data_IF_501211439733
#
_entry.id   IF_501211439733
#
_cell.length_a   1.000
_cell.length_b   1.000
_cell.length_c   1.000
_cell.angle_alpha   90.00
_cell.angle_beta   90.00
_cell.angle_gamma   90.00
#
_symmetry.space_group_name_H-M   'P 1'
#
loop_
_entity.id
_entity.type
_entity.pdbx_description
1 polymer ?
#
# COMPACT_ATOMS: atom_id res chain seq x y z
N UNK A 1 -4.75 -22.16 -0.78
CA UNK A 1 -4.81 -20.88 -1.92
C UNK A 1 -3.78 -19.80 -1.85
N UNK A 2 -3.87 -18.71 -2.43
CA UNK A 2 -3.02 -17.81 -2.49
C UNK A 2 -3.57 -16.25 -2.45
N UNK A 3 -2.80 -15.53 -1.89
CA UNK A 3 -3.42 -14.33 -1.33
C UNK A 3 -2.46 -13.18 -2.13
N UNK A 4 -3.48 -12.17 -3.07
CA UNK A 4 -2.88 -11.01 -4.01
C UNK A 4 -2.99 -9.98 -2.73
N UNK A 5 -1.40 -9.34 -2.92
CA UNK A 5 -1.04 -8.29 -2.19
C UNK A 5 -0.36 -7.19 -2.84
N UNK A 6 -1.21 -5.98 -2.93
CA UNK A 6 -1.28 -5.10 -4.20
C UNK A 6 -0.75 -4.14 -3.69
N UNK A 7 0.20 -3.83 -3.78
CA UNK A 7 0.95 -2.75 -3.29
C UNK A 7 0.92 -1.01 -4.55
N UNK A 8 0.76 -0.13 -3.34
CA UNK A 8 0.83 1.26 -4.30
C UNK A 8 1.73 2.21 -3.38
N UNK A 9 2.67 3.38 -3.71
CA UNK A 9 3.04 4.38 -3.55
C UNK A 9 2.14 6.00 -3.60
N UNK A 10 2.18 6.54 -2.64
CA UNK A 10 2.21 8.24 -2.55
C UNK A 10 2.52 9.17 -2.12
N UNK A 11 3.14 9.69 -2.44
CA UNK A 11 3.66 11.08 -1.48
C UNK A 11 3.09 12.15 -1.59
N UNK A 12 2.91 13.00 -0.74
CA UNK A 12 2.13 14.37 -0.31
C UNK A 12 3.14 15.65 0.74
N UNK A 13 3.64 16.50 -0.27
CA UNK A 13 3.67 17.66 -0.03
C UNK A 13 3.12 18.67 0.36
N UNK A 14 2.75 19.23 1.41
CA UNK A 14 1.73 20.39 2.18
C UNK A 14 1.86 21.12 1.06
N UNK A 15 1.22 22.04 0.78
CA UNK A 15 1.18 23.36 0.18
C UNK A 15 1.70 23.90 1.19
N UNK A 16 2.84 25.03 1.02
CA UNK A 16 4.06 26.47 1.81
C UNK A 16 4.51 25.67 2.55
N UNK A 17 4.78 23.95 2.91
CA UNK A 17 5.63 23.43 3.75
C UNK A 17 6.46 22.77 2.74
N UNK A 18 7.58 22.50 3.16
CA UNK A 18 9.05 21.70 2.84
C UNK A 18 8.66 20.31 2.92
N UNK A 19 8.11 20.29 4.30
CA UNK A 19 8.14 18.61 4.88
C UNK A 19 6.44 18.08 3.60
N UNK A 20 6.99 16.67 3.51
CA UNK A 20 5.84 15.72 2.86
C UNK A 20 6.17 14.50 3.42
N UNK A 21 4.74 13.85 3.20
CA UNK A 21 4.51 12.49 3.95
C UNK A 21 4.81 11.50 2.63
N UNK A 22 5.06 10.36 3.16
CA UNK A 22 5.53 8.89 1.97
C UNK A 22 4.63 7.83 2.39
N UNK A 23 3.58 7.23 1.97
CA UNK A 23 3.31 6.11 2.39
C UNK A 23 3.34 4.83 1.28
N UNK A 24 3.34 3.81 1.55
CA UNK A 24 3.40 3.02 0.80
C UNK A 24 2.35 2.23 1.47
N UNK A 25 1.18 1.38 0.41
CA UNK A 25 -0.20 0.74 0.99
C UNK A 25 0.31 -0.32 0.36
N UNK A 26 -0.81 -1.42 0.69
CA UNK A 26 -0.92 -2.99 0.77
C UNK A 26 -2.06 -3.02 0.89
N UNK A 27 -2.91 -3.56 -0.10
CA UNK A 27 -4.25 -4.30 0.17
C UNK A 27 -4.15 -5.75 -0.26
N UNK A 28 -4.47 -6.55 0.67
CA UNK A 28 -4.76 -7.96 0.48
C UNK A 28 -5.74 -8.65 0.07
N UNK A 29 -5.71 -8.98 -0.86
CA UNK A 29 -7.25 -10.30 -1.52
C UNK A 29 -6.47 -11.64 -1.46
N UNK A 30 -7.78 -12.56 -0.72
CA UNK A 30 -8.04 -13.87 -1.39
C UNK A 30 -8.06 -14.13 -2.94
N UNK A 31 -6.81 -15.02 -3.81
CA UNK A 31 -6.90 -14.73 -4.77
C UNK A 31 -8.12 -15.49 -5.44
N UNK A 32 -9.46 -16.59 -4.52
CA UNK A 32 -10.42 -17.08 -5.39
C UNK A 32 -11.33 -15.80 -5.18
N UNK A 33 -11.08 -14.84 -3.92
CA UNK A 33 -12.23 -13.61 -4.14
C UNK A 33 -12.08 -12.61 -5.31
N UNK A 34 -10.87 -12.33 -5.69
CA UNK A 34 -10.40 -11.20 -6.32
C UNK A 34 -11.25 -10.72 -7.90
N UNK A 35 -11.73 -11.91 -8.66
CA UNK A 35 -12.48 -11.68 -9.57
C UNK A 35 -13.44 -11.40 -9.63
N UNK A 36 -14.50 -11.77 -8.35
CA UNK A 36 -15.27 -10.90 -7.82
C UNK A 36 -15.85 -9.95 -7.38
N UNK A 37 -14.51 -9.51 -6.97
CA UNK A 37 -14.38 -8.12 -6.33
C UNK A 37 -14.02 -6.88 -7.85
N UNK A 38 -13.31 -7.40 -8.82
CA UNK A 38 -13.24 -7.10 -10.19
C UNK A 38 -14.86 -6.49 -10.73
N UNK A 39 -15.40 -7.36 -10.59
CA UNK A 39 -16.72 -7.43 -11.58
C UNK A 39 -18.00 -6.53 -10.60
N UNK A 40 -18.01 -6.96 -9.37
CA UNK A 40 -18.46 -5.62 -8.48
C UNK A 40 -18.03 -4.71 -8.58
N UNK A 41 -16.94 -4.32 -8.32
CA UNK A 41 -16.37 -2.84 -8.59
C UNK A 41 -16.84 -2.34 -9.97
N UNK A 42 -17.05 -3.40 -11.26
CA UNK A 42 -17.19 -2.63 -12.48
C UNK A 42 -18.73 -2.10 -12.59
N UNK A 43 -19.51 -3.07 -12.25
CA UNK A 43 -20.87 -2.44 -11.70
C UNK A 43 -20.84 -1.21 -11.13
N UNK A 44 -20.44 -1.40 -9.86
CA UNK A 44 -20.50 0.08 -9.07
C UNK A 44 -19.73 1.32 -9.60
N UNK A 45 -18.83 0.97 -10.59
CA UNK A 45 -18.19 1.74 -11.55
C UNK A 45 -18.88 2.19 -12.57
N UNK A 46 -20.20 1.20 -13.11
CA UNK A 46 -21.34 1.82 -14.29
C UNK A 46 -22.52 2.26 -13.85
N UNK A 47 -22.88 2.25 -12.50
CA UNK A 47 -23.78 2.84 -11.45
C UNK A 47 -23.47 4.40 -11.27
N UNK A 48 -22.46 4.93 -11.35
CA UNK A 48 -21.43 6.12 -10.38
C UNK A 48 -21.02 6.72 -11.46
N UNK A 49 -20.60 6.14 -12.94
CA UNK A 49 -19.84 6.64 -13.45
C UNK A 49 -20.77 6.91 -15.33
N UNK A 50 -21.58 5.48 -15.15
CA UNK A 50 -22.07 5.66 -16.40
C UNK A 50 -20.99 5.33 -17.80
N UNK A 51 -19.84 4.71 -16.81
CA UNK A 51 -18.85 3.98 -17.96
C UNK A 51 -18.26 3.14 -17.80
N UNK A 52 -18.70 1.92 -18.41
CA UNK A 52 -18.77 0.48 -18.21
C UNK A 52 -17.47 -0.08 -18.40
N UNK A 53 -16.14 0.77 -19.04
CA UNK A 53 -15.33 0.06 -19.37
C UNK A 53 -14.23 0.01 -18.12
N UNK A 54 -13.47 -1.07 -18.04
CA UNK A 54 -12.17 -1.61 -16.78
C UNK A 54 -11.75 0.06 -16.93
N UNK A 55 -10.75 0.39 -17.91
CA UNK A 55 -10.08 1.77 -17.82
C UNK A 55 -10.91 3.12 -17.90
N UNK A 56 -12.40 3.46 -18.27
CA UNK A 56 -13.17 4.37 -18.65
C UNK A 56 -12.92 5.49 -17.61
N UNK A 57 -12.82 4.83 -16.24
CA UNK A 57 -12.98 5.76 -14.78
C UNK A 57 -11.94 5.37 -13.79
N UNK A 58 -10.20 5.67 -14.15
CA UNK A 58 -9.14 5.71 -12.99
C UNK A 58 -9.56 5.48 -11.80
N UNK A 59 -9.60 4.85 -10.73
CA UNK A 59 -10.23 5.42 -9.30
C UNK A 59 -8.82 5.71 -8.84
N UNK A 60 -8.23 7.07 -9.30
CA UNK A 60 -6.54 7.99 -8.23
C UNK A 60 -7.52 8.13 -7.49
N UNK A 61 -6.96 8.28 -6.08
CA UNK A 61 -7.29 8.71 -4.65
C UNK A 61 -7.36 10.91 -5.14
N UNK A 62 -6.50 10.93 -5.79
CA UNK A 62 -5.93 12.47 -5.78
C UNK A 62 -7.62 12.99 -6.82
N UNK A 63 -8.00 12.16 -7.20
CA UNK A 63 -9.35 12.25 -8.32
C UNK A 63 -10.88 12.53 -7.78
N UNK A 64 -10.69 11.01 -6.70
CA UNK A 64 -11.89 10.80 -6.05
C UNK A 64 -11.85 11.52 -4.79
N UNK A 65 -10.88 12.17 -4.01
CA UNK A 65 -10.72 12.51 -2.94
C UNK A 65 -10.44 14.15 -3.02
N UNK A 66 -10.26 15.02 -4.29
CA UNK A 66 -10.06 16.52 -4.15
C UNK A 66 -10.84 17.07 -3.86
N UNK A 67 -10.74 18.50 -3.06
CA UNK A 67 -11.84 19.44 -2.19
C UNK A 67 -12.94 19.21 -3.10
N UNK A 68 -12.73 19.65 -4.44
CA UNK A 68 -13.81 19.52 -5.71
C UNK A 68 -14.09 18.44 -5.84
N UNK A 69 -14.18 16.91 -5.67
CA UNK A 69 -14.55 15.44 -5.46
C UNK A 69 -15.57 15.87 -4.23
N UNK A 70 -14.70 15.90 -3.16
CA UNK A 70 -15.68 15.56 -1.86
C UNK A 70 -17.25 16.96 -1.31
N UNK A 71 -17.25 18.02 -2.41
CA UNK A 71 -17.81 18.45 -2.92
C UNK A 71 -19.28 17.97 -3.60
N UNK A 72 -18.81 16.84 -4.59
CA UNK A 72 -19.59 15.59 -5.16
C UNK A 72 -20.63 15.02 -4.14
N UNK A 73 -21.23 14.89 -3.87
CA UNK A 73 -22.46 13.63 -3.48
C UNK A 73 -21.94 12.02 -3.89
N UNK A 74 -22.41 12.16 -5.77
CA UNK A 74 -22.12 11.03 -6.10
C UNK A 74 -20.70 10.50 -6.40
N UNK A 75 -19.33 11.15 -6.16
CA UNK A 75 -18.29 10.68 -5.63
C UNK A 75 -18.00 10.32 -4.15
N UNK A 76 -18.33 10.68 -3.32
CA UNK A 76 -18.47 10.48 -1.90
C UNK A 76 -19.20 9.37 -1.60
N UNK A 77 -20.32 9.15 -2.05
CA UNK A 77 -21.20 7.87 -2.01
C UNK A 77 -20.59 6.45 -2.73
N UNK A 78 -20.09 7.11 -3.70
CA UNK A 78 -19.29 6.07 -5.20
C UNK A 78 -17.55 5.30 -3.85
N UNK A 79 -17.32 6.20 -3.39
CA UNK A 79 -15.98 5.14 -2.35
C UNK A 79 -16.83 5.05 -0.97
N UNK A 80 -17.96 5.44 -0.43
CA UNK A 80 -17.98 5.00 0.81
C UNK A 80 -18.83 3.24 0.02
N UNK A 81 -19.63 3.41 -0.87
CA UNK A 81 -19.98 1.98 -1.43
C UNK A 81 -18.84 1.21 -1.98
N UNK A 82 -17.67 1.69 -2.06
CA UNK A 82 -16.37 0.90 -2.58
C UNK A 82 -15.89 0.18 -1.15
N UNK A 83 -15.91 0.73 -0.11
CA UNK A 83 -15.52 0.38 1.39
C UNK A 83 -15.98 -0.90 1.58
N UNK A 84 -17.68 -0.44 1.58
CA UNK A 84 -18.39 -1.85 1.69
C UNK A 84 -18.03 -2.99 0.68
N UNK A 85 -17.99 -2.90 -0.28
CA UNK A 85 -17.69 -3.92 -0.94
C UNK A 85 -16.19 -4.61 -0.67
N UNK A 86 -15.15 -3.91 0.14
CA UNK A 86 -13.79 -4.12 0.49
C UNK A 86 -14.34 -4.93 1.92
N UNK A 87 -15.29 -4.52 2.35
CA UNK A 87 -15.43 -5.25 3.59
C UNK A 87 -16.19 -6.54 3.50
N UNK A 88 -17.02 -6.46 2.21
CA UNK A 88 -17.65 -7.42 2.06
C UNK A 88 -17.01 -8.84 1.15
N UNK A 89 -15.54 -8.36 0.69
CA UNK A 89 -14.66 -9.35 0.14
C UNK A 89 -13.01 -9.06 1.34
N UNK A 90 -13.52 -8.98 2.32
CA UNK A 90 -12.77 -9.55 3.65
C UNK A 90 -11.26 -8.69 3.34
N UNK A 91 -10.89 -7.11 2.53
CA UNK A 91 -9.95 -7.06 1.85
C UNK A 91 -9.30 -6.41 3.07
N UNK A 92 -7.85 -6.60 3.27
CA UNK A 92 -6.85 -6.33 4.49
C UNK A 92 -5.89 -5.37 3.93
N UNK A 93 -6.08 -4.26 5.11
CA UNK A 93 -5.02 -3.18 4.36
C UNK A 93 -3.49 -3.07 5.42
N UNK A 94 -2.62 -2.53 4.69
CA UNK A 94 -1.39 -2.49 5.71
C UNK A 94 -1.03 -1.08 4.88
N UNK A 95 -0.14 -0.37 5.79
CA UNK A 95 0.80 0.98 5.45
C UNK A 95 1.57 1.04 6.36
N UNK A 96 2.77 1.71 5.82
CA UNK A 96 4.25 1.84 6.32
C UNK A 96 4.27 3.91 5.79
N UNK A 97 4.19 4.30 6.38
CA UNK A 97 4.34 6.00 6.20
C UNK A 97 5.52 6.33 7.11
N UNK A 98 5.76 7.58 6.80
CA UNK A 98 7.06 8.46 7.07
C UNK A 98 6.86 9.99 6.66
N UNK A 99 7.30 10.79 7.76
CA UNK A 99 7.18 11.89 7.38
C UNK A 99 8.51 12.34 7.13
N UNK A 100 8.98 13.05 5.81
CA UNK A 100 9.98 13.52 5.23
C UNK A 100 10.37 14.96 5.38
N UNK A 101 11.86 15.06 5.11
CA UNK A 101 11.94 16.91 5.25
C UNK A 101 13.05 17.13 3.89
N UNK A 102 12.34 17.81 3.15
CA UNK A 102 13.47 18.42 2.02
C UNK A 102 15.02 18.44 2.26
N UNK A 103 15.90 18.26 2.50
CA UNK A 103 17.36 18.95 3.24
C UNK A 103 17.96 17.57 3.48
N UNK A 104 17.25 16.45 3.67
CA UNK A 104 18.75 15.17 4.14
C UNK A 104 18.80 14.66 3.06
N UNK A 105 19.88 14.78 2.36
CA UNK A 105 20.54 14.53 1.19
C UNK A 105 22.05 14.01 1.88
N UNK A 106 21.97 13.85 3.34
CA UNK A 106 23.18 13.38 4.08
C UNK A 106 22.43 12.91 4.88
N UNK A 107 22.04 11.24 5.35
CA UNK A 107 21.50 10.59 6.08
C UNK A 107 21.10 10.73 7.93
N UNK A 108 20.04 11.13 8.40
CA UNK A 108 19.78 11.10 9.59
C UNK A 108 19.31 9.52 9.15
N UNK A 109 20.94 8.70 9.12
CA UNK A 109 20.97 7.42 9.71
C UNK A 109 20.89 7.14 11.32
N UNK A 110 19.46 7.79 11.97
CA UNK A 110 18.74 7.59 13.15
C UNK A 110 18.26 5.56 13.05
N UNK A 111 19.04 4.98 13.49
CA UNK A 111 18.49 3.84 14.18
C UNK A 111 17.89 3.18 13.27
N UNK A 112 17.99 2.26 11.86
CA UNK A 112 17.88 1.14 11.25
C UNK A 112 17.79 0.30 12.05
N UNK A 113 17.08 -0.03 12.71
CA UNK A 113 17.97 -1.65 13.78
C UNK A 113 18.98 -2.14 13.32
N UNK A 114 19.98 -2.65 14.00
CA UNK A 114 21.15 -2.94 13.99
C UNK A 114 21.29 -4.44 12.83
N UNK A 115 20.17 -5.09 13.30
CA UNK A 115 19.94 -6.15 12.10
C UNK A 115 19.22 -5.65 10.59
N UNK A 116 19.13 -4.84 10.52
CA UNK A 116 18.84 -4.51 9.09
C UNK A 116 20.09 -3.51 8.33
N UNK A 117 21.40 -3.62 9.19
CA UNK A 117 22.44 -2.76 8.61
C UNK A 117 23.46 -3.71 7.22
N UNK A 118 22.48 -4.64 6.87
CA UNK A 118 23.46 -5.12 5.63
C UNK A 118 22.91 -4.27 4.24
N UNK A 119 23.01 -3.35 3.90
CA UNK A 119 23.41 -2.52 2.74
C UNK A 119 22.36 -2.43 2.04
N UNK A 120 20.97 -2.88 1.73
CA UNK A 120 20.56 -3.02 0.90
C UNK A 120 18.89 -2.54 1.23
N UNK A 121 18.73 -1.98 2.42
CA UNK A 121 17.57 -1.07 2.73
C UNK A 121 18.28 -0.08 2.96
N UNK A 122 17.50 1.30 2.19
CA UNK A 122 17.83 2.59 2.50
C UNK A 122 16.74 3.19 3.13
N UNK A 123 17.05 3.85 3.76
CA UNK A 123 16.70 4.95 4.44
C UNK A 123 16.12 6.16 3.60
N UNK A 124 16.39 6.65 2.33
CA UNK A 124 16.50 7.20 1.43
C UNK A 124 14.97 6.62 0.71
N UNK A 125 13.85 7.26 -0.08
CA UNK A 125 13.42 7.13 -0.72
C UNK A 125 13.30 7.27 -2.39
N UNK A 126 14.45 6.91 -2.23
CA UNK A 126 15.36 7.31 -4.01
C UNK A 126 15.23 5.28 -4.78
N UNK A 127 14.60 5.19 -5.59
CA UNK A 127 14.97 3.98 -6.40
C UNK A 127 16.35 3.87 -6.73
N UNK A 128 17.02 2.38 -6.38
CA UNK A 128 18.04 1.81 -6.96
C UNK A 128 17.27 0.68 -6.91
N UNK A 129 18.36 0.00 -8.07
CA UNK A 129 18.55 -1.53 -7.83
C UNK A 129 18.73 -2.23 -6.89
N UNK A 130 19.47 -2.22 -5.83
CA UNK A 130 20.52 -2.73 -4.64
C UNK A 130 19.30 -2.71 -3.27
N UNK A 131 18.93 -1.71 -3.37
CA UNK A 131 18.37 -1.49 -2.11
C UNK A 131 16.85 -1.37 -2.06
N UNK A 132 15.80 -2.04 -1.11
CA UNK A 132 14.49 -1.91 -0.96
C UNK A 132 14.33 -0.59 0.16
N UNK A 133 13.27 -0.04 -0.48
CA UNK A 133 12.74 1.49 0.99
C UNK A 133 12.22 0.75 2.19
N UNK A 134 12.93 1.53 2.86
CA UNK A 134 12.71 1.25 4.61
C UNK A 134 10.73 1.07 4.36
N UNK A 135 9.76 1.93 3.97
CA UNK A 135 8.90 1.96 4.07
C UNK A 135 8.26 0.59 3.69
N UNK A 136 9.07 -0.04 2.36
CA UNK A 136 8.23 -1.29 2.04
C UNK A 136 8.58 -2.16 2.52
N UNK A 137 9.64 -2.35 3.25
CA UNK A 137 10.50 -3.74 3.61
C UNK A 137 9.90 -3.47 5.17
N UNK A 138 9.10 -2.75 5.56
CA UNK A 138 8.22 -2.80 7.12
C UNK A 138 6.55 -3.48 6.43
N UNK A 139 6.43 -2.88 5.27
CA UNK A 139 4.89 -3.36 4.37
C UNK A 139 4.77 -4.38 4.26
N UNK A 140 6.49 -4.91 4.16
CA UNK A 140 6.53 -6.31 3.22
C UNK A 140 6.89 -7.73 4.86
N UNK A 141 7.35 -7.08 5.72
CA UNK A 141 7.26 -7.90 7.06
C UNK A 141 5.87 -7.96 7.89
N UNK A 142 4.63 -6.85 7.67
CA UNK A 142 3.71 -7.09 8.28
C UNK A 142 2.33 -7.87 7.56
N UNK A 143 3.01 -8.02 6.23
CA UNK A 143 2.46 -8.79 4.99
C UNK A 143 2.47 -10.35 5.33
N UNK A 144 4.07 -10.57 5.81
CA UNK A 144 4.56 -11.89 6.34
C UNK A 144 4.41 -12.01 7.58
N UNK A 145 3.43 -11.88 8.36
CA UNK A 145 3.06 -11.66 9.84
C UNK A 145 1.90 -12.66 9.66
N UNK A 146 1.01 -10.89 8.65
CA UNK A 146 -0.42 -11.53 8.03
C UNK A 146 -0.82 -13.20 7.32
N UNK A 147 0.27 -13.31 6.73
CA UNK A 147 0.29 -14.74 6.00
C UNK A 147 0.58 -15.42 6.88
N UNK A 148 1.55 -15.74 7.80
CA UNK A 148 1.72 -16.70 8.46
C UNK A 148 0.57 -16.82 9.64
N UNK A 149 0.64 -15.95 10.26
CA UNK A 149 -1.03 -16.14 10.94
C UNK A 149 -2.00 -16.74 10.57
N UNK A 150 -2.40 -15.82 9.60
CA UNK A 150 -3.97 -15.97 8.96
C UNK A 150 -4.60 -17.11 7.94
N UNK A 151 -3.52 -17.14 7.05
CA UNK A 151 -2.66 -17.70 6.07
C UNK A 151 -2.28 -19.20 6.06
N UNK A 152 -1.77 -20.22 7.04
CA UNK A 152 -0.86 -20.90 7.47
C UNK A 152 -0.44 -21.48 5.79
N UNK A 153 0.48 -21.75 5.74
CA UNK A 153 1.25 -22.57 4.60
C UNK A 153 0.84 -22.19 2.92
N UNK A 154 0.08 -21.19 3.06
CA UNK A 154 -0.21 -20.34 1.67
C UNK A 154 0.80 -19.41 1.72
N UNK A 155 0.70 -18.26 0.82
CA UNK A 155 1.82 -17.73 -0.02
C UNK A 155 1.58 -16.55 -0.55
N UNK A 156 2.01 -14.97 -0.14
CA UNK A 156 1.54 -13.86 -0.65
C UNK A 156 2.21 -13.72 -2.19
N UNK A 157 1.50 -13.15 -3.01
CA UNK A 157 2.01 -12.70 -4.28
C UNK A 157 2.38 -11.39 -4.32
N UNK A 158 3.17 -9.91 -4.14
CA UNK A 158 3.54 -9.19 -4.57
C UNK A 158 2.56 -8.29 -5.49
N UNK A 159 2.10 -7.43 -5.82
CA UNK A 159 1.81 -7.14 -6.91
C UNK A 159 1.88 -5.27 -6.80
N UNK A 160 2.53 -4.95 -7.39
CA UNK A 160 3.26 -3.71 -8.25
C UNK A 160 2.62 -2.72 -9.18
N UNK A 161 1.80 -1.68 -8.82
CA UNK A 161 1.57 -0.99 -10.14
C UNK A 161 2.80 -0.64 -11.48
N UNK A 162 2.26 -0.90 -12.47
CA UNK A 162 3.59 -1.20 -13.48
C UNK A 162 2.83 0.58 -14.58
N UNK A 163 3.96 1.22 -15.32
CA UNK A 163 4.10 2.26 -15.79
C UNK A 163 4.99 2.51 -16.67
N UNK A 164 6.31 2.51 -16.16
CA UNK A 164 7.27 2.51 -16.23
C UNK A 164 8.16 1.27 -16.59
N UNK A 165 8.64 0.63 -17.70
CA UNK A 165 9.71 -0.04 -17.88
C UNK A 165 10.57 -0.16 -16.61
N UNK A 166 11.37 0.83 -16.78
CA UNK A 166 13.24 0.78 -16.06
C UNK A 166 12.98 1.20 -14.57
N UNK A 167 11.57 1.70 -13.86
CA UNK A 167 11.24 1.30 -12.76
C UNK A 167 10.57 0.11 -12.34
N UNK A 168 10.08 -0.48 -13.09
CA UNK A 168 9.41 -1.89 -12.87
C UNK A 168 11.07 -2.49 -12.87
N UNK A 169 11.96 -2.29 -13.27
CA UNK A 169 13.27 -3.41 -13.23
C UNK A 169 13.62 -2.77 -11.93
N UNK A 170 13.94 -1.75 -11.72
CA UNK A 170 14.54 -1.32 -10.14
C UNK A 170 14.07 -1.80 -8.98
N UNK A 171 12.61 -1.71 -9.20
CA UNK A 171 11.36 -2.23 -8.06
C UNK A 171 11.57 -4.05 -7.89
N UNK A 172 11.86 -4.06 -8.95
CA UNK A 172 11.79 -5.72 -9.15
C UNK A 172 13.60 -5.99 -8.44
N UNK A 173 14.58 -5.68 -8.84
CA UNK A 173 15.80 -6.08 -8.44
C UNK A 173 16.07 -5.67 -6.98
N UNK A 174 15.50 -4.46 -6.51
CA UNK A 174 15.79 -4.01 -5.07
C UNK A 174 14.55 -4.96 -4.00
N UNK A 175 13.43 -5.48 -4.37
CA UNK A 175 13.15 -6.53 -3.97
C UNK A 175 13.26 -7.81 -4.01
N UNK A 176 13.79 -8.65 -4.71
CA UNK A 176 14.57 -9.50 -5.10
C UNK A 176 16.04 -9.59 -4.31
N UNK A 177 16.33 -8.35 -4.24
CA UNK A 177 17.94 -8.84 -3.82
C UNK A 177 17.45 -8.59 -2.13
N UNK A 178 16.58 -7.82 -1.52
CA UNK A 178 16.08 -7.83 -0.13
C UNK A 178 15.40 -9.43 -0.07
N UNK A 179 14.85 -9.87 -0.61
CA UNK A 179 14.01 -11.10 -0.11
C UNK A 179 14.73 -12.53 -0.35
N UNK A 180 16.18 -12.43 -1.21
CA UNK A 180 16.87 -13.23 -1.02
C UNK A 180 18.41 -13.19 -0.67
N UNK A 181 19.04 -11.71 -0.22
CA UNK A 181 20.43 -11.42 -0.27
C UNK A 181 20.05 -11.05 1.41
N UNK A 182 19.29 -10.72 1.90
CA UNK A 182 18.95 -10.51 3.06
C UNK A 182 18.94 -11.55 4.38
N UNK A 183 19.11 -11.35 5.83
CA UNK A 183 18.54 -12.24 7.00
C UNK A 183 17.38 -12.22 7.23
N UNK A 184 16.85 -10.92 7.38
CA UNK A 184 15.33 -10.20 7.36
C UNK A 184 14.17 -11.30 6.63
N UNK A 185 14.79 -10.57 4.71
CA UNK A 185 13.61 -11.15 3.84
C UNK A 185 13.96 -12.69 3.45
N UNK A 186 14.96 -13.10 3.97
CA UNK A 186 15.06 -14.94 3.44
C UNK A 186 14.61 -15.85 4.63
N UNK A 187 13.88 -14.83 6.05
CA UNK A 187 13.27 -15.37 6.89
C UNK A 187 11.74 -15.44 6.73
N UNK A 188 11.34 -14.30 5.80
CA UNK A 188 9.96 -14.34 5.43
C UNK A 188 9.61 -15.42 4.61
N UNK A 189 8.50 -16.41 5.07
CA UNK A 189 8.28 -17.51 4.68
C UNK A 189 6.87 -17.40 4.10
N UNK A 190 5.99 -16.56 4.48
CA UNK A 190 4.23 -16.31 4.14
C UNK A 190 4.19 -15.61 2.48
N UNK A 191 5.35 -15.32 1.82
CA UNK A 191 5.80 -14.77 0.76
C UNK A 191 6.22 -15.76 -0.33
N UNK A 192 5.98 -15.12 -1.89
CA UNK A 192 6.61 -15.33 -2.67
C UNK A 192 7.37 -14.23 -3.02
N UNK A 193 9.12 -14.47 -3.01
CA UNK A 193 9.81 -13.44 -3.27
C UNK A 193 10.23 -12.99 -4.77
N UNK A 194 9.37 -13.29 -5.88
CA UNK A 194 9.44 -12.61 -6.69
C UNK A 194 8.13 -11.79 -7.38
N UNK A 195 8.59 -10.43 -7.17
CA UNK A 195 7.66 -9.25 -7.57
C UNK A 195 6.86 -9.71 -8.95
N UNK A 196 5.31 -8.97 -9.05
CA UNK A 196 4.66 -8.94 -9.79
C UNK A 196 3.87 -7.91 -10.57
N UNK A 197 3.68 -7.17 -11.45
CA UNK A 197 3.46 -5.93 -11.97
C UNK A 197 1.94 -6.08 -12.63
N UNK A 198 1.09 -5.13 -12.49
CA UNK A 198 -0.07 -5.00 -12.87
C UNK A 198 -0.52 -3.61 -13.89
N UNK A 199 -1.20 -3.78 -15.14
CA UNK A 199 -1.42 -1.82 -15.46
C UNK A 199 -1.79 -1.33 -14.46
N UNK A 200 -1.56 0.27 -14.00
CA UNK A 200 -2.11 0.79 -12.71
C UNK A 200 -3.59 1.52 -13.26
N UNK A 201 -3.55 1.71 -14.72
CA UNK A 201 -4.68 2.07 -15.37
C UNK A 201 -5.69 1.06 -15.22
N UNK A 202 -5.47 -0.28 -15.50
CA UNK A 202 -6.10 -1.27 -15.37
C UNK A 202 -6.43 -2.25 -14.31
N UNK A 203 -5.61 -2.41 -13.39
CA UNK A 203 -5.80 -3.20 -12.25
C UNK A 203 -7.01 -2.34 -11.24
N UNK A 204 -7.72 -3.13 -10.98
CA UNK A 204 -8.53 -2.55 -9.74
C UNK A 204 -8.32 -2.38 -8.67
N UNK A 205 -6.99 -4.10 -8.38
CA UNK A 205 -6.30 -3.63 -6.85
C UNK A 205 -5.05 -2.57 -6.95
N UNK A 206 -4.56 -2.32 -7.86
CA UNK A 206 -3.63 -1.54 -7.68
C UNK A 206 -4.19 0.19 -7.80
N UNK A 207 -5.33 0.33 -8.38
CA UNK A 207 -6.07 1.41 -8.38
C UNK A 207 -6.49 1.79 -6.77
N UNK A 208 -7.30 0.68 -6.10
CA UNK A 208 -7.53 0.82 -4.68
C UNK A 208 -6.59 0.87 -3.70
N UNK A 209 -5.24 0.29 -3.76
CA UNK A 209 -4.13 0.73 -3.71
C UNK A 209 -3.64 2.47 -3.53
N UNK A 210 -3.81 2.85 -4.71
CA UNK A 210 -3.51 4.63 -4.71
C UNK A 210 -4.76 5.15 -3.50
N UNK A 211 -5.83 4.54 -3.96
CA UNK A 211 -6.99 5.69 -3.33
C UNK A 211 -6.40 5.46 -1.72
N UNK A 212 -6.01 4.20 -1.13
CA UNK A 212 -5.87 3.91 0.37
C UNK A 212 -4.52 4.81 0.64
N UNK A 213 -3.69 4.58 0.02
CA UNK A 213 -2.11 5.14 0.11
C UNK A 213 -2.45 6.85 0.15
N UNK A 214 -3.31 7.52 -1.19
CA UNK A 214 -4.10 8.75 -0.76
C UNK A 214 -4.41 9.29 0.34
N UNK A 215 -5.64 8.56 0.73
CA UNK A 215 -6.27 8.51 2.26
C UNK A 215 -5.15 8.94 3.43
N UNK A 216 -4.38 7.61 3.43
CA UNK A 216 -3.68 7.61 4.82
C UNK A 216 -2.57 8.77 4.39
N UNK A 217 -1.86 9.03 3.50
CA UNK A 217 -1.14 10.09 3.03
C UNK A 217 -1.63 11.62 3.52
N UNK A 218 -2.70 11.92 2.98
CA UNK A 218 -3.37 13.29 3.10
C UNK A 218 -3.83 13.09 4.79
N UNK A 219 -4.45 12.17 5.50
CA UNK A 219 -4.71 11.93 6.84
C UNK A 219 -3.75 12.70 7.48
N UNK A 220 -2.24 11.90 7.45
CA UNK A 220 -1.21 12.62 8.36
C UNK A 220 -0.58 13.59 7.82
N UNK A 221 -0.50 14.29 6.20
CA UNK A 221 -0.51 15.72 6.22
C UNK A 221 -0.82 16.50 6.83
N UNK A 222 -2.24 16.22 7.69
CA UNK A 222 -3.13 16.94 8.24
C UNK A 222 -4.65 17.96 8.12
N UNK A 223 -4.75 17.07 6.54
CA UNK A 223 -6.31 17.55 5.27
C UNK A 223 -7.31 16.36 6.54
N UNK A 224 -8.34 17.38 7.38
CA UNK A 224 -9.39 16.82 8.52
C UNK A 224 -10.27 16.10 7.79
N UNK A 225 -10.88 16.53 6.27
CA UNK A 225 -12.12 15.61 5.41
C UNK A 225 -11.52 14.29 5.35
N UNK A 226 -10.42 13.48 5.30
CA UNK A 226 -9.47 12.49 5.40
C UNK A 226 -10.07 11.78 6.08
N UNK A 227 -10.55 12.30 8.12
CA UNK A 227 -10.46 11.47 8.86
C UNK A 227 -11.83 10.34 8.90
N UNK A 228 -13.03 10.57 8.58
CA UNK A 228 -13.49 9.52 7.76
C UNK A 228 -13.51 8.34 7.20
N UNK A 229 -12.65 8.46 6.35
CA UNK A 229 -12.19 7.93 5.13
C UNK A 229 -10.77 7.03 5.80
N UNK A 230 -10.15 7.73 6.64
CA UNK A 230 -8.45 7.21 7.18
C UNK A 230 -8.86 6.22 8.05
N UNK A 231 -10.40 6.39 9.24
CA UNK A 231 -10.98 5.32 9.96
C UNK A 231 -11.49 4.49 8.96
N UNK A 232 -12.09 4.29 8.23
CA UNK A 232 -12.38 3.68 6.70
C UNK A 232 -11.52 2.52 6.94
N UNK A 233 -11.05 2.97 6.68
CA UNK A 233 -9.16 2.03 6.24
C UNK A 233 -8.70 1.50 6.72
N UNK A 234 -8.23 2.01 7.95
CA UNK A 234 -7.64 1.98 9.35
C UNK A 234 -9.03 0.47 10.03
N UNK A 235 -9.71 0.27 10.13
CA UNK A 235 -10.96 -0.37 10.46
C UNK A 235 -10.76 -2.12 9.50
N UNK A 236 -10.22 -1.79 8.61
CA UNK A 236 -9.91 -2.89 7.93
C UNK A 236 -8.13 -3.16 8.10
N UNK A 237 -7.46 -3.12 8.43
CA UNK A 237 -6.26 -2.99 8.72
C UNK A 237 -5.40 -4.77 9.10
N UNK A 238 -4.73 -5.36 8.98
CA UNK A 238 -4.39 -6.30 10.05
C UNK A 238 -4.02 -5.89 11.15
N UNK A 239 -4.00 -6.51 12.53
CA UNK A 239 -3.93 -6.62 13.75
C UNK A 239 -3.82 -7.96 14.34
N UNK A 240 -2.15 -8.74 14.42
CA UNK A 240 -1.64 -9.21 15.17
C UNK A 240 -2.26 -9.79 16.04
N UNK A 241 -2.24 -11.20 16.53
CA UNK A 241 -2.72 -11.64 17.74
C UNK A 241 -1.46 -12.03 18.95
N UNK A 242 -0.27 -11.40 17.76
CA UNK A 242 0.89 -11.39 18.61
C UNK A 242 1.27 -10.48 19.19
N UNK A 243 1.41 -9.83 20.71
CA UNK A 243 2.30 -9.14 21.40
C UNK A 243 3.23 -9.23 21.26
N UNK A 244 4.23 -8.40 20.45
CA UNK A 244 5.43 -8.03 20.72
C UNK A 244 5.88 -6.61 21.35
N UNK A 245 6.65 -6.84 22.67
CA UNK A 245 7.26 -5.60 23.29
C UNK A 245 6.19 -4.94 23.97
N UNK A 246 4.98 -5.22 24.70
CA UNK A 246 3.82 -4.50 25.21
C UNK A 246 2.67 -4.33 23.81
N UNK A 247 2.98 -4.32 22.33
CA UNK A 247 1.77 -3.69 21.70
C UNK A 247 1.48 -5.14 20.52
N UNK A 248 0.52 -4.86 20.09
CA UNK A 248 -0.19 -5.66 18.95
C UNK A 248 0.31 -4.94 17.67
N UNK A 249 1.04 -5.85 16.97
CA UNK A 249 1.67 -5.31 15.60
C UNK A 249 0.42 -5.24 14.69
N UNK A 250 0.40 -4.30 14.34
CA UNK A 250 -0.49 -3.47 12.96
C UNK A 250 -0.11 -3.20 12.14
N UNK A 251 -1.12 -3.70 11.01
CA UNK A 251 -0.73 -3.76 9.48
C UNK A 251 -0.53 -2.13 8.81
N UNK A 252 -1.31 -1.03 9.78
CA UNK A 252 -0.88 0.18 9.57
C UNK A 252 -0.11 0.50 10.65
N UNK A 253 1.52 1.47 10.45
CA UNK A 253 2.34 2.31 10.64
C UNK A 253 2.94 3.26 10.44
N UNK A 254 2.87 4.19 11.41
CA UNK A 254 3.69 5.74 11.22
C UNK A 254 5.24 5.81 11.61
N UNK A 255 6.39 5.49 10.82
CA UNK A 255 7.74 5.76 11.19
C UNK A 255 8.21 6.79 11.34
N UNK A 256 9.00 7.01 12.89
CA UNK A 256 8.94 8.39 13.31
C UNK A 256 10.55 9.07 12.64
#
# INVERSE_FOLDING_TARGET
MSVLVVIDESRWERPGKKDYYATVAGVAFEEAAYDDFCRKLLRLKGRFFKRPGISDYALQGRLLLSNRALASFRKVEFVLELFSLCRLKNVVTFSTSRKCTPGNGRGNSRKVPAALQKGIISGSDRFNEETVSLLLAYLIERVNSFMLETHPGEMAKLIFGSEELQKDRFLASSVMNFMYKTSLGTGFHGMLGTPFFAPASHSPGVQLADLFAYIINQHHGGRKEMKDFFAEVESMQFVSSIEQEEYELRGMNLIE
#
